data_IF_001933444478
#
_entry.id   IF_001933444478
#
_cell.length_a   1.000
_cell.length_b   1.000
_cell.length_c   1.000
_cell.angle_alpha   90.00
_cell.angle_beta   90.00
_cell.angle_gamma   90.00
#
_symmetry.space_group_name_H-M   'P 1'
#
loop_
_entity.id
_entity.type
_entity.pdbx_description
1 polymer ?
#
# COMPACT_ATOMS: atom_id res chain seq x y z
N UNK A 1 -17.60 -14.22 17.16
CA UNK A 1 -16.70 -15.79 16.61
C UNK A 1 -17.65 -15.70 14.97
N UNK A 2 -17.50 -15.42 14.15
CA UNK A 2 -17.80 -15.45 12.67
C UNK A 2 -16.64 -16.50 12.70
N UNK A 3 -16.86 -17.83 12.08
CA UNK A 3 -15.76 -18.48 11.48
C UNK A 3 -14.73 -17.76 10.31
N UNK A 4 -13.56 -17.96 11.11
CA UNK A 4 -12.39 -17.10 10.70
C UNK A 4 -11.96 -15.41 10.27
N UNK A 5 -12.22 -15.07 10.90
CA UNK A 5 -12.27 -13.75 11.12
C UNK A 5 -12.07 -13.10 12.58
N UNK A 6 -10.91 -11.97 12.95
CA UNK A 6 -10.66 -11.74 13.79
C UNK A 6 -11.25 -10.26 14.52
N UNK A 7 -11.56 -10.53 16.10
CA UNK A 7 -11.84 -9.44 16.32
C UNK A 7 -11.27 -8.05 16.46
N UNK A 8 -10.07 -8.30 16.02
CA UNK A 8 -9.15 -7.04 15.58
C UNK A 8 -9.61 -6.29 14.33
N UNK A 9 -9.97 -7.03 13.35
CA UNK A 9 -9.70 -6.40 12.46
C UNK A 9 -11.34 -6.40 11.69
N UNK A 10 -11.79 -5.24 11.42
CA UNK A 10 -13.38 -5.16 11.36
C UNK A 10 -14.01 -5.81 10.03
N UNK A 11 -12.79 -6.06 8.71
CA UNK A 11 -13.15 -6.24 7.56
C UNK A 11 -11.90 -6.86 7.38
N UNK A 12 -12.26 -8.58 7.23
CA UNK A 12 -11.18 -9.38 7.09
C UNK A 12 -10.27 -9.42 5.99
N UNK A 13 -11.21 -9.82 4.68
CA UNK A 13 -10.94 -9.66 3.54
C UNK A 13 -10.39 -8.25 2.67
N UNK A 14 -10.78 -7.39 3.13
CA UNK A 14 -10.66 -5.56 2.69
C UNK A 14 -11.69 -5.89 1.19
N UNK A 15 -12.79 -6.12 1.44
CA UNK A 15 -13.75 -5.78 0.46
C UNK A 15 -14.58 -4.50 0.21
N UNK A 16 -14.27 -3.92 1.36
CA UNK A 16 -15.16 -2.85 2.36
C UNK A 16 -16.49 -2.81 3.18
N UNK A 17 -17.18 -4.19 2.85
CA UNK A 17 -17.81 -4.79 3.38
C UNK A 17 -17.58 -5.48 4.78
N UNK A 18 -17.65 -4.73 6.57
CA UNK A 18 -17.40 -5.28 7.44
C UNK A 18 -18.29 -6.39 8.09
N UNK A 19 -17.18 -7.69 8.32
CA UNK A 19 -17.48 -8.97 8.68
C UNK A 19 -19.32 -9.43 9.09
N UNK A 20 -18.84 -8.25 10.02
CA UNK A 20 -20.88 -8.69 11.02
C UNK A 20 -22.04 -8.16 9.94
N UNK A 21 -21.55 -7.52 8.53
CA UNK A 21 -22.62 -6.83 8.00
C UNK A 21 -22.80 -7.64 6.20
N UNK A 22 -21.64 -8.30 6.33
CA UNK A 22 -21.83 -9.21 5.29
C UNK A 22 -22.90 -10.77 5.68
N UNK A 23 -22.83 -11.50 6.88
CA UNK A 23 -23.99 -11.77 7.45
C UNK A 23 -25.40 -11.31 6.89
N UNK A 24 -25.35 -10.03 7.01
CA UNK A 24 -26.65 -9.48 6.80
C UNK A 24 -27.12 -8.44 6.10
N UNK A 25 -26.02 -8.58 4.57
CA UNK A 25 -26.40 -7.18 3.65
C UNK A 25 -28.03 -7.65 3.34
N UNK A 26 -28.78 -8.32 3.31
CA UNK A 26 -30.22 -8.22 3.16
C UNK A 26 -31.05 -9.76 3.46
N UNK A 27 -32.28 -9.60 4.19
CA UNK A 27 -33.19 -10.84 3.95
C UNK A 27 -32.27 -12.18 3.90
N UNK A 28 -31.51 -12.30 2.34
CA UNK A 28 -31.83 -13.62 1.64
C UNK A 28 -29.98 -13.00 1.20
N UNK A 29 -29.59 -12.20 1.05
CA UNK A 29 -28.12 -11.92 0.08
C UNK A 29 -27.52 -11.62 1.34
N UNK A 30 -26.05 -12.51 0.82
CA UNK A 30 -24.87 -12.76 1.69
C UNK A 30 -23.64 -12.44 0.88
N UNK A 31 -22.49 -12.35 1.73
CA UNK A 31 -21.39 -12.44 1.22
C UNK A 31 -20.17 -13.47 2.60
N UNK A 32 -19.65 -13.47 2.31
CA UNK A 32 -18.70 -14.16 3.30
C UNK A 32 -17.53 -13.50 3.66
N UNK A 33 -17.12 -13.42 5.14
CA UNK A 33 -15.98 -12.41 5.57
C UNK A 33 -14.52 -12.63 5.19
N UNK A 34 -14.42 -13.68 4.84
CA UNK A 34 -13.24 -14.28 4.37
C UNK A 34 -12.45 -14.43 2.75
N UNK A 35 -13.52 -14.48 2.22
CA UNK A 35 -13.42 -14.00 0.36
C UNK A 35 -13.72 -12.56 0.33
N UNK A 36 -13.06 -12.09 -0.49
CA UNK A 36 -12.66 -10.79 -1.22
C UNK A 36 -14.14 -10.95 -2.68
N UNK A 37 -14.07 -12.13 -3.25
CA UNK A 37 -15.20 -12.31 -3.83
C UNK A 37 -15.95 -13.43 -3.38
N UNK A 38 -17.00 -13.76 -2.70
CA UNK A 38 -17.84 -14.90 -2.40
C UNK A 38 -18.12 -16.00 -3.80
N UNK A 39 -18.56 -15.61 -4.51
CA UNK A 39 -19.00 -16.57 -5.59
C UNK A 39 -18.15 -16.59 -6.80
N UNK A 40 -16.96 -16.14 -6.89
CA UNK A 40 -15.64 -16.13 -7.78
C UNK A 40 -16.00 -15.57 -8.81
N UNK A 41 -17.21 -14.66 -9.18
CA UNK A 41 -17.54 -14.32 -10.84
C UNK A 41 -16.38 -13.25 -11.34
N UNK A 42 -15.63 -12.63 -10.48
CA UNK A 42 -14.51 -11.52 -10.89
C UNK A 42 -15.11 -9.85 -9.96
N UNK A 43 -16.36 -9.74 -9.57
CA UNK A 43 -16.62 -9.01 -9.12
C UNK A 43 -16.30 -8.97 -7.61
N UNK A 44 -16.12 -8.17 -7.00
CA UNK A 44 -15.83 -8.26 -5.29
C UNK A 44 -17.02 -8.07 -4.57
N UNK A 45 -17.41 -8.30 -3.39
CA UNK A 45 -18.67 -8.25 -2.87
C UNK A 45 -19.24 -7.33 -2.60
N UNK A 46 -18.28 -5.87 -1.95
CA UNK A 46 -18.25 -5.00 -1.72
C UNK A 46 -18.83 -3.75 -3.03
N UNK A 47 -18.53 -3.97 -4.02
CA UNK A 47 -18.49 -3.39 -5.53
C UNK A 47 -19.91 -3.65 -5.56
N UNK A 48 -20.49 -4.78 -5.69
CA UNK A 48 -21.62 -5.51 -5.98
C UNK A 48 -23.19 -4.89 -5.20
N UNK A 49 -22.58 -5.13 -3.90
CA UNK A 49 -23.39 -4.46 -2.95
C UNK A 49 -23.63 -2.93 -2.86
N UNK A 50 -22.70 -2.16 -2.92
CA UNK A 50 -22.52 -0.67 -2.86
C UNK A 50 -22.44 0.53 -3.81
N UNK A 51 -22.17 -0.69 -5.23
CA UNK A 51 -22.37 -0.16 -6.85
C UNK A 51 -23.28 -0.51 -7.41
N UNK A 52 -22.92 -1.96 -7.78
CA UNK A 52 -23.96 -2.29 -9.03
C UNK A 52 -25.10 -3.14 -8.27
N UNK A 53 -25.40 -3.18 -7.38
CA UNK A 53 -26.70 -3.91 -6.77
C UNK A 53 -27.24 -5.39 -6.62
N UNK A 54 -26.01 -6.31 -7.07
CA UNK A 54 -26.19 -7.68 -7.77
C UNK A 54 -25.83 -8.55 -5.96
N UNK A 55 -26.04 -9.69 -6.07
CA UNK A 55 -26.18 -10.58 -4.92
C UNK A 55 -24.80 -11.17 -4.95
N UNK A 56 -23.72 -10.85 -4.09
CA UNK A 56 -22.74 -11.67 -3.74
C UNK A 56 -22.12 -12.86 -3.73
N UNK A 57 -23.14 -13.50 -3.44
CA UNK A 57 -23.35 -15.40 -3.55
C UNK A 57 -24.59 -15.81 -4.65
N UNK A 58 -24.27 -15.17 -5.92
CA UNK A 58 -24.41 -15.51 -6.94
C UNK A 58 -23.66 -15.01 -8.37
N UNK A 59 -23.31 -15.66 -9.18
CA UNK A 59 -22.17 -15.16 -10.37
C UNK A 59 -23.16 -14.87 -11.40
N UNK A 60 -24.39 -14.55 -11.25
CA UNK A 60 -25.34 -14.15 -12.23
C UNK A 60 -26.36 -13.76 -11.61
N UNK A 61 -26.80 -12.82 -10.58
CA UNK A 61 -27.76 -12.10 -10.10
C UNK A 61 -29.34 -11.97 -10.93
N UNK A 62 -29.32 -11.54 -12.12
CA UNK A 62 -30.33 -11.41 -12.61
C UNK A 62 -30.84 -12.61 -13.80
N UNK A 63 -29.81 -13.75 -13.78
CA UNK A 63 -30.03 -14.75 -14.51
C UNK A 63 -30.06 -14.94 -15.97
N UNK A 64 -29.74 -14.15 -16.50
CA UNK A 64 -30.15 -13.77 -18.14
C UNK A 64 -28.55 -14.22 -18.22
N UNK A 65 -27.65 -15.21 -18.06
CA UNK A 65 -26.42 -16.07 -18.56
C UNK A 65 -25.24 -15.15 -18.56
N UNK A 66 -25.50 -14.28 -18.69
CA UNK A 66 -23.72 -13.52 -18.40
C UNK A 66 -23.72 -13.56 -16.80
N UNK A 67 -22.56 -13.00 -16.24
CA UNK A 67 -21.78 -12.91 -15.06
C UNK A 67 -21.89 -11.71 -14.77
N UNK A 68 -22.07 -11.05 -13.39
CA UNK A 68 -22.03 -9.87 -12.93
C UNK A 68 -21.00 -8.92 -13.30
N UNK A 69 -19.91 -9.65 -12.90
CA UNK A 69 -18.57 -8.84 -13.43
C UNK A 69 -18.30 -8.86 -14.94
N UNK A 70 -19.24 -9.92 -16.14
CA UNK A 70 -18.89 -9.34 -17.30
C UNK A 70 -20.36 -7.96 -17.52
N UNK A 71 -20.70 -8.57 -16.99
CA UNK A 71 -21.88 -7.01 -16.87
C UNK A 71 -21.93 -5.49 -17.00
N UNK A 72 -20.91 -5.60 -15.42
CA UNK A 72 -20.70 -4.44 -14.85
C UNK A 72 -18.87 -3.76 -15.66
N UNK A 73 -18.56 -4.83 -16.40
CA UNK A 73 -17.35 -4.77 -16.99
C UNK A 73 -17.73 -3.99 -18.30
N UNK A 74 -18.72 -4.50 -19.38
CA UNK A 74 -19.06 -3.53 -20.47
C UNK A 74 -20.45 -2.80 -20.44
N UNK A 75 -20.37 -2.54 -19.43
CA UNK A 75 -21.55 -1.61 -19.11
C UNK A 75 -23.18 -2.03 -19.42
N UNK A 76 -23.55 -3.35 -19.19
CA UNK A 76 -24.62 -3.25 -19.12
C UNK A 76 -25.38 -3.72 -17.38
N UNK A 77 -26.39 -3.42 -17.63
CA UNK A 77 -27.03 -3.89 -16.10
C UNK A 77 -27.18 -5.27 -15.60
N UNK A 78 -26.52 -5.74 -14.78
CA UNK A 78 -26.79 -6.88 -13.79
C UNK A 78 -27.68 -7.12 -13.26
N UNK A 79 -29.13 -6.28 -12.92
CA UNK A 79 -30.35 -6.32 -12.72
C UNK A 79 -31.30 -6.50 -13.19
N UNK A 80 -30.69 -6.41 -14.54
CA UNK A 80 -32.03 -6.24 -15.33
C UNK A 80 -32.27 -7.54 -16.34
N UNK A 81 -32.83 -8.72 -16.13
CA UNK A 81 -32.58 -9.87 -16.86
C UNK A 81 -32.87 -9.91 -18.82
N UNK A 82 -33.43 -8.36 -18.69
CA UNK A 82 -33.30 -8.24 -20.38
C UNK A 82 -32.29 -6.74 -20.85
N UNK A 83 -31.11 -6.67 -19.97
CA UNK A 83 -29.81 -6.11 -20.99
C UNK A 83 -28.89 -7.20 -20.49
N UNK A 84 -28.47 -7.45 -21.96
CA UNK A 84 -28.32 -7.14 -23.03
C UNK A 84 -29.72 -7.57 -23.15
N UNK A 85 -30.28 -8.48 -23.28
CA UNK A 85 -31.25 -8.96 -23.46
C UNK A 85 -32.68 -8.51 -23.99
N UNK A 86 -33.08 -7.68 -24.62
CA UNK A 86 -34.26 -7.35 -25.21
C UNK A 86 -34.55 -7.94 -26.61
N UNK A 87 -35.22 -9.33 -26.62
CA UNK A 87 -35.41 -9.62 -27.53
C UNK A 87 -36.77 -9.25 -28.86
N UNK A 88 -37.12 -8.13 -28.45
CA UNK A 88 -38.04 -7.48 -28.83
C UNK A 88 -37.87 -5.91 -29.79
N UNK A 89 -36.54 -5.73 -30.26
CA UNK A 89 -36.14 -5.19 -31.21
C UNK A 89 -36.82 -5.77 -32.46
N UNK A 90 -37.42 -5.47 -33.14
CA UNK A 90 -38.26 -5.82 -34.43
C UNK A 90 -36.55 -6.21 -35.61
N UNK A 91 -36.36 -7.41 -35.44
CA UNK A 91 -35.43 -7.74 -36.43
C UNK A 91 -35.44 -7.59 -37.95
N UNK A 92 -35.38 -6.82 -38.72
CA UNK A 92 -35.40 -6.12 -40.22
C UNK A 92 -34.98 -7.48 -40.92
N UNK A 93 -35.00 -8.43 -40.67
CA UNK A 93 -34.43 -9.78 -41.41
C UNK A 93 -33.10 -10.07 -42.41
N UNK A 94 -32.52 -10.89 -41.77
CA UNK A 94 -31.87 -11.76 -43.01
C UNK A 94 -31.12 -13.27 -42.20
N UNK A 95 -32.33 -13.70 -42.25
CA UNK A 95 -32.22 -15.13 -41.15
C UNK A 95 -31.04 -16.21 -42.42
N UNK A 96 -30.14 -17.11 -41.61
CA UNK A 96 -29.02 -18.25 -42.19
C UNK A 96 -29.94 -19.22 -41.60
N UNK A 97 -30.28 -20.28 -42.86
CA UNK A 97 -30.48 -21.96 -42.36
C UNK A 97 -29.00 -22.39 -42.71
N UNK A 98 -28.23 -22.64 -41.39
CA UNK A 98 -27.11 -23.97 -41.37
C UNK A 98 -27.31 -25.39 -41.02
N UNK A 99 -26.98 -26.22 -41.59
CA UNK A 99 -27.31 -27.65 -41.41
C UNK A 99 -25.94 -28.15 -40.27
N UNK A 100 -24.72 -27.45 -40.50
CA UNK A 100 -23.68 -27.26 -39.25
C UNK A 100 -23.08 -25.94 -39.46
N UNK A 101 -22.25 -25.00 -38.40
CA UNK A 101 -21.52 -24.66 -38.49
C UNK A 101 -20.14 -24.49 -37.90
N UNK A 102 -19.57 -24.48 -38.37
CA UNK A 102 -18.11 -24.19 -37.91
C UNK A 102 -17.46 -23.20 -38.70
N UNK A 103 -17.33 -22.34 -37.79
CA UNK A 103 -16.67 -20.96 -38.35
C UNK A 103 -15.50 -20.36 -37.44
N UNK A 104 -14.65 -19.39 -38.29
CA UNK A 104 -13.80 -18.96 -37.11
C UNK A 104 -14.23 -17.54 -36.98
N UNK A 105 -14.49 -16.40 -36.25
CA UNK A 105 -15.02 -14.79 -35.99
C UNK A 105 -13.45 -14.25 -36.26
N UNK A 106 -13.34 -13.59 -36.43
CA UNK A 106 -12.01 -12.01 -36.55
C UNK A 106 -12.58 -10.87 -36.44
N UNK A 107 -12.79 -10.06 -35.63
CA UNK A 107 -13.49 -9.04 -35.31
C UNK A 107 -12.37 -8.09 -35.34
N UNK A 108 -11.63 -7.76 -36.19
CA UNK A 108 -10.89 -6.18 -35.99
C UNK A 108 -11.31 -5.30 -35.50
N UNK A 109 -11.32 -4.93 -34.44
CA UNK A 109 -11.86 -3.66 -34.11
C UNK A 109 -12.41 -3.45 -33.03
N UNK A 110 -13.24 -4.68 -32.74
CA UNK A 110 -14.44 -4.64 -31.60
C UNK A 110 -13.58 -5.50 -30.20
N UNK A 111 -14.11 -5.01 -29.34
CA UNK A 111 -13.82 -5.11 -27.80
C UNK A 111 -14.14 -6.34 -27.39
N UNK A 112 -14.90 -7.17 -27.78
CA UNK A 112 -15.86 -8.30 -27.47
C UNK A 112 -16.91 -8.42 -28.56
N UNK A 113 -17.56 -10.05 -28.31
CA UNK A 113 -18.71 -10.31 -29.07
C UNK A 113 -19.19 -11.37 -28.59
N UNK A 114 -20.79 -11.14 -28.04
CA UNK A 114 -22.31 -11.79 -27.66
C UNK A 114 -22.86 -12.93 -28.82
N UNK A 115 -22.70 -13.97 -28.53
CA UNK A 115 -23.24 -15.45 -29.35
C UNK A 115 -24.44 -15.90 -29.13
N UNK A 116 -25.41 -15.50 -29.58
CA UNK A 116 -27.08 -16.02 -29.51
C UNK A 116 -27.43 -16.92 -30.23
N UNK A 117 -28.17 -18.09 -29.82
CA UNK A 117 -28.78 -19.13 -31.15
C UNK A 117 -30.32 -19.52 -30.57
N UNK A 118 -31.04 -19.36 -31.76
CA UNK A 118 -32.32 -20.14 -31.10
C UNK A 118 -32.79 -21.65 -32.11
N UNK A 119 -33.32 -22.36 -31.63
CA UNK A 119 -34.19 -23.00 -32.19
C UNK A 119 -34.93 -22.89 -33.38
N UNK A 120 -35.46 -23.14 -34.62
CA UNK A 120 -35.88 -22.69 -35.34
C UNK A 120 -37.39 -23.04 -34.81
N UNK A 121 -38.57 -22.13 -34.86
CA UNK A 121 -39.72 -21.48 -34.60
C UNK A 121 -39.68 -21.80 -32.51
N UNK A 122 -38.96 -21.46 -32.02
CA UNK A 122 -38.86 -20.84 -31.14
C UNK A 122 -38.83 -19.44 -30.83
N UNK A 123 -39.90 -19.12 -29.71
CA UNK A 123 -39.53 -16.86 -29.47
C UNK A 123 -38.43 -16.77 -28.71
N UNK A 124 -37.81 -17.99 -28.12
CA UNK A 124 -36.92 -17.79 -27.29
C UNK A 124 -35.78 -18.20 -27.86
N UNK A 125 -34.34 -17.06 -27.46
CA UNK A 125 -33.50 -16.71 -28.37
C UNK A 125 -32.89 -17.45 -27.14
N UNK A 126 -31.15 -18.05 -26.87
CA UNK A 126 -30.40 -19.02 -26.36
C UNK A 126 -28.70 -18.36 -26.12
N UNK A 127 -28.63 -18.03 -25.29
CA UNK A 127 -26.92 -17.14 -25.04
C UNK A 127 -25.74 -18.77 -25.00
N UNK A 128 -25.09 -18.38 -25.91
CA UNK A 128 -23.86 -19.38 -26.11
C UNK A 128 -22.55 -19.17 -25.63
N UNK A 129 -22.23 -17.84 -25.43
CA UNK A 129 -20.54 -17.25 -24.62
C UNK A 129 -21.08 -16.06 -25.51
N UNK A 130 -19.63 -15.27 -24.45
CA UNK A 130 -19.18 -13.99 -24.48
C UNK A 130 -18.11 -14.50 -24.89
N UNK A 131 -17.24 -13.83 -26.00
CA UNK A 131 -15.81 -13.56 -26.40
C UNK A 131 -15.13 -12.34 -26.83
N UNK A 132 -14.19 -12.20 -25.86
CA UNK A 132 -13.14 -11.13 -25.89
C UNK A 132 -12.32 -11.14 -26.92
N UNK A 133 -11.87 -10.00 -28.12
CA UNK A 133 -10.96 -10.02 -29.27
C UNK A 133 -10.04 -11.20 -29.32
N UNK A 134 -10.23 -11.32 -30.32
CA UNK A 134 -9.38 -12.59 -31.26
C UNK A 134 -9.78 -13.46 -32.37
N UNK A 135 -9.47 -14.81 -32.97
CA UNK A 135 -10.42 -15.59 -33.70
C UNK A 135 -11.08 -16.49 -32.96
N UNK A 136 -12.46 -17.03 -33.00
CA UNK A 136 -13.33 -17.17 -31.89
C UNK A 136 -13.27 -18.48 -33.10
N UNK A 137 -13.67 -19.63 -32.33
CA UNK A 137 -13.98 -20.78 -33.32
C UNK A 137 -15.24 -21.36 -32.57
N UNK A 138 -16.20 -20.93 -33.34
CA UNK A 138 -17.21 -21.45 -32.91
C UNK A 138 -18.09 -23.55 -33.37
N UNK A 139 -18.05 -23.91 -32.45
CA UNK A 139 -18.55 -25.27 -32.99
C UNK A 139 -19.66 -25.41 -32.83
N UNK A 140 -20.72 -25.08 -33.57
CA UNK A 140 -22.43 -25.81 -33.35
C UNK A 140 -22.72 -26.68 -34.55
N UNK A 141 -22.73 -28.24 -33.64
CA UNK A 141 -23.40 -29.52 -34.06
C UNK A 141 -24.87 -29.34 -33.82
N UNK A 142 -25.90 -28.78 -34.91
CA UNK A 142 -27.26 -28.61 -34.56
C UNK A 142 -27.75 -28.55 -35.69
N UNK A 143 -28.68 -29.57 -35.92
CA UNK A 143 -29.68 -29.41 -37.33
C UNK A 143 -30.59 -28.37 -37.09
N UNK A 144 -31.13 -27.39 -37.94
CA UNK A 144 -31.86 -26.56 -37.90
C UNK A 144 -32.42 -25.49 -37.01
N UNK A 145 -30.96 -24.57 -36.97
CA UNK A 145 -31.12 -23.59 -36.26
C UNK A 145 -30.96 -21.80 -37.10
N UNK A 146 -31.30 -21.10 -36.17
CA UNK A 146 -30.57 -19.61 -36.69
C UNK A 146 -29.88 -19.37 -36.02
N UNK A 147 -28.35 -18.99 -36.13
CA UNK A 147 -27.53 -18.37 -35.27
C UNK A 147 -27.42 -16.71 -35.70
N UNK A 148 -27.48 -16.12 -34.61
CA UNK A 148 -27.28 -14.52 -34.84
C UNK A 148 -25.80 -13.90 -33.71
N UNK A 149 -25.15 -12.97 -34.00
CA UNK A 149 -24.70 -12.52 -33.56
C UNK A 149 -24.63 -11.17 -33.03
N UNK A 150 -23.78 -10.91 -32.06
CA UNK A 150 -23.99 -9.41 -32.21
C UNK A 150 -22.78 -9.02 -31.27
N UNK A 151 -21.75 -7.48 -32.34
CA UNK A 151 -20.88 -6.94 -31.71
C UNK A 151 -21.25 -5.64 -31.12
N UNK A 152 -20.75 -5.26 -30.17
CA UNK A 152 -20.73 -3.91 -30.22
C UNK A 152 -19.20 -3.38 -30.59
N UNK A 153 -19.34 -2.35 -30.82
CA UNK A 153 -18.26 -1.21 -31.86
C UNK A 153 -18.13 -0.09 -30.61
N UNK A 154 -17.33 0.24 -29.78
CA UNK A 154 -17.51 1.35 -29.14
C UNK A 154 -18.64 2.45 -28.75
N UNK A 155 -19.72 2.81 -29.67
CA UNK A 155 -20.83 3.19 -29.55
C UNK A 155 -21.86 2.55 -30.43
N UNK A 156 -21.61 1.81 -31.46
CA UNK A 156 -22.75 1.30 -32.51
C UNK A 156 -23.10 -0.43 -32.32
N UNK A 157 -23.91 -0.80 -32.87
CA UNK A 157 -24.85 -1.97 -33.03
C UNK A 157 -24.08 -2.13 -34.63
N UNK A 158 -23.53 -3.64 -35.02
CA UNK A 158 -23.31 -3.59 -36.15
C UNK A 158 -23.89 -5.19 -36.65
N UNK A 159 -24.59 -5.55 -37.32
CA UNK A 159 -25.07 -6.78 -37.59
C UNK A 159 -24.27 -7.62 -39.17
N UNK A 160 -23.53 -8.90 -38.87
CA UNK A 160 -22.80 -9.48 -39.61
C UNK A 160 -23.61 -10.42 -40.42
N UNK A 161 -23.47 -10.06 -41.65
CA UNK A 161 -24.10 -10.89 -42.83
C UNK A 161 -23.14 -12.42 -42.72
N UNK A 162 -23.17 -13.28 -42.50
CA UNK A 162 -22.36 -14.44 -42.83
C UNK A 162 -22.57 -15.32 -44.11
N UNK A 163 -21.67 -15.35 -45.21
CA UNK A 163 -22.28 -15.69 -46.47
C UNK A 163 -21.22 -16.77 -46.23
N UNK A 164 -21.86 -18.28 -47.57
CA UNK A 164 -21.04 -19.46 -47.30
C UNK A 164 -20.02 -19.91 -47.60
N UNK A 165 -19.13 -18.87 -48.40
CA UNK A 165 -17.85 -19.40 -49.02
C UNK A 165 -16.38 -17.99 -48.45
N UNK A 166 -15.86 -18.94 -48.08
CA UNK A 166 -14.54 -19.16 -47.47
C UNK A 166 -14.24 -17.54 -46.62
N UNK A 167 -13.77 -17.86 -45.27
CA UNK A 167 -12.95 -16.96 -44.96
C UNK A 167 -11.42 -17.39 -44.51
N UNK A 168 -10.45 -16.61 -44.88
CA UNK A 168 -8.86 -16.83 -44.15
C UNK A 168 -8.56 -15.53 -43.44
N UNK A 169 -7.82 -16.09 -41.94
CA UNK A 169 -7.34 -15.01 -41.54
C UNK A 169 -6.07 -14.90 -40.50
N UNK A 170 -5.48 -13.85 -40.72
CA UNK A 170 -3.88 -13.85 -40.35
C UNK A 170 -3.89 -12.83 -38.93
N UNK A 171 -3.00 -13.62 -38.21
CA UNK A 171 -1.98 -12.69 -37.02
C UNK A 171 -2.37 -11.99 -36.02
N UNK A 172 -2.40 -12.10 -34.86
CA UNK A 172 -3.12 -11.41 -33.76
C UNK A 172 -2.52 -10.15 -33.79
N UNK A 173 -3.49 -9.16 -32.94
CA UNK A 173 -2.92 -8.22 -31.85
C UNK A 173 -4.41 -8.15 -30.64
N UNK A 174 -3.92 -9.14 -29.49
CA UNK A 174 -5.18 -9.06 -28.39
C UNK A 174 -4.59 -7.24 -27.65
N UNK A 175 -5.92 -6.95 -28.07
CA UNK A 175 -6.16 -5.57 -27.31
C UNK A 175 -7.59 -5.92 -26.50
N UNK A 176 -7.31 -6.77 -24.96
CA UNK A 176 -8.03 -6.43 -23.74
C UNK A 176 -8.48 -4.94 -23.65
N UNK A 177 -9.43 -4.29 -23.51
CA UNK A 177 -9.49 -3.00 -23.07
C UNK A 177 -9.48 -3.12 -21.30
N UNK A 178 -8.02 -2.92 -21.04
CA UNK A 178 -7.81 -3.39 -19.58
C UNK A 178 -8.10 -1.94 -18.55
N UNK A 179 -8.82 -1.91 -17.99
CA UNK A 179 -9.16 -1.12 -17.21
C UNK A 179 -9.24 -1.70 -15.58
N UNK A 180 -7.71 -1.09 -14.17
CA UNK A 180 -7.79 -1.16 -12.92
C UNK A 180 -9.06 -0.15 -12.57
N UNK A 181 -10.41 -0.80 -12.80
CA UNK A 181 -11.58 -0.13 -12.51
C UNK A 181 -12.09 0.49 -11.06
N UNK A 182 -11.78 -0.15 -10.16
CA UNK A 182 -11.80 0.33 -8.56
C UNK A 182 -11.33 1.51 -8.13
N UNK A 183 -11.90 2.43 -7.40
CA UNK A 183 -10.96 3.00 -6.73
C UNK A 183 -10.41 2.84 -5.38
N UNK A 184 -9.35 2.35 -5.16
CA UNK A 184 -8.99 1.49 -4.17
C UNK A 184 -9.39 1.82 -2.64
N UNK A 185 -9.17 0.92 -1.80
CA UNK A 185 -10.17 1.03 -0.30
C UNK A 185 -9.15 2.11 0.14
N UNK A 186 -9.41 2.62 0.98
CA UNK A 186 -8.70 4.13 2.06
C UNK A 186 -7.13 2.95 2.51
N UNK A 187 -6.21 3.64 2.59
CA UNK A 187 -5.03 2.53 3.10
C UNK A 187 -5.18 2.44 4.17
N UNK A 188 -4.72 0.90 4.70
CA UNK A 188 -4.68 0.79 6.45
C UNK A 188 -3.44 1.15 7.05
N UNK A 189 -3.64 1.20 8.36
CA UNK A 189 -2.11 2.04 8.99
C UNK A 189 -2.55 3.26 9.96
N UNK A 190 -1.24 3.44 10.84
CA UNK A 190 -1.91 4.26 11.65
C UNK A 190 -1.68 6.24 11.64
N UNK A 191 -2.54 6.07 12.82
CA UNK A 191 -3.85 7.37 12.76
C UNK A 191 -3.16 9.20 13.30
N UNK A 192 -1.88 8.35 13.97
CA UNK A 192 -0.94 9.59 14.91
C UNK A 192 0.72 9.18 14.96
N UNK A 193 1.51 9.96 15.19
CA UNK A 193 2.58 9.71 15.14
C UNK A 193 3.65 10.81 15.40
N UNK A 194 5.01 10.78 15.47
CA UNK A 194 6.14 11.64 15.45
C UNK A 194 6.62 11.58 13.95
N UNK A 195 7.38 12.88 14.01
CA UNK A 195 8.35 13.06 12.81
C UNK A 195 9.68 12.04 13.08
N UNK A 196 10.35 11.60 11.74
CA UNK A 196 11.35 11.06 11.87
C UNK A 196 11.19 9.20 12.31
N UNK A 197 9.96 8.82 11.92
CA UNK A 197 9.76 7.66 12.35
C UNK A 197 9.63 6.90 11.37
N UNK A 198 9.85 5.81 10.90
CA UNK A 198 8.94 5.03 10.01
C UNK A 198 7.43 4.52 10.53
N UNK A 199 6.34 4.64 9.62
CA UNK A 199 5.10 4.07 9.33
C UNK A 199 4.70 3.45 8.22
N UNK A 200 4.00 1.79 8.52
CA UNK A 200 3.72 1.04 7.76
C UNK A 200 2.72 0.76 7.66
N UNK A 201 2.05 0.99 5.80
CA UNK A 201 0.74 0.90 5.96
C UNK A 201 0.86 0.29 4.37
N UNK A 202 -0.71 -0.50 5.09
CA UNK A 202 -1.03 -1.50 4.00
C UNK A 202 -2.44 -0.73 2.60
N UNK A 203 -1.73 -1.29 1.45
CA UNK A 203 -2.51 -0.94 0.34
C UNK A 203 -2.74 -2.19 -0.23
N UNK A 204 -4.13 -2.15 -0.87
CA UNK A 204 -4.79 -3.80 -1.12
C UNK A 204 -5.56 -3.05 -2.55
N UNK A 205 -5.16 -3.72 -3.37
CA UNK A 205 -5.81 -3.68 -4.95
C UNK A 205 -6.26 -5.08 -5.77
N UNK A 206 -7.17 -4.91 -6.76
CA UNK A 206 -7.23 -5.62 -7.53
C UNK A 206 -7.07 -5.29 -9.22
N UNK A 207 -6.96 -6.01 -9.89
CA UNK A 207 -7.01 -6.13 -11.15
C UNK A 207 -7.94 -7.38 -11.73
N UNK A 208 -8.86 -6.99 -12.05
CA UNK A 208 -9.97 -7.48 -12.83
C UNK A 208 -10.08 -8.27 -14.13
N UNK A 209 -8.78 -7.83 -14.28
CA UNK A 209 -8.48 -8.58 -16.01
C UNK A 209 -7.17 -10.11 -15.20
N UNK A 210 -6.58 -9.59 -14.00
CA UNK A 210 -5.75 -10.74 -14.10
C UNK A 210 -4.31 -10.28 -14.11
N UNK A 211 -3.96 -9.40 -14.51
CA UNK A 211 -2.49 -9.25 -14.99
C UNK A 211 -1.37 -8.55 -13.67
N UNK A 212 -0.48 -7.90 -14.27
CA UNK A 212 0.27 -7.23 -13.07
C UNK A 212 -0.16 -6.21 -13.32
N UNK A 213 0.51 -5.86 -12.20
CA UNK A 213 -0.22 -4.28 -11.61
C UNK A 213 1.08 -3.19 -10.49
N UNK A 214 0.75 -1.86 -10.53
CA UNK A 214 2.24 -1.36 -10.36
C UNK A 214 1.20 -0.55 -9.32
N UNK A 215 0.98 -0.52 -7.69
CA UNK A 215 0.97 0.45 -6.81
C UNK A 215 1.79 1.88 -7.21
N UNK A 216 0.95 3.21 -7.12
CA UNK A 216 1.64 4.49 -6.93
C UNK A 216 0.56 5.30 -5.69
N UNK A 217 2.03 5.35 -4.91
CA UNK A 217 1.74 5.74 -3.18
C UNK A 217 2.15 6.93 -3.49
N UNK A 218 1.01 8.23 -3.29
CA UNK A 218 0.87 9.46 -2.51
C UNK A 218 1.22 9.34 -0.92
N UNK A 219 2.41 9.89 -0.35
CA UNK A 219 2.46 10.12 1.23
C UNK A 219 1.85 11.69 1.93
N UNK A 220 1.59 12.30 0.84
CA UNK A 220 1.22 13.56 1.43
C UNK A 220 1.89 14.80 2.16
N UNK A 221 3.30 13.83 1.92
CA UNK A 221 3.91 15.10 1.99
C UNK A 221 4.76 15.88 0.69
N UNK A 222 4.47 15.54 -0.10
CA UNK A 222 5.30 16.04 -1.88
C UNK A 222 6.03 14.65 -2.79
N UNK A 223 6.15 13.79 -1.44
CA UNK A 223 6.58 12.34 -2.17
C UNK A 223 6.05 11.54 -2.78
N UNK A 224 6.40 10.61 -3.69
CA UNK A 224 5.25 9.53 -4.20
C UNK A 224 6.30 8.13 -3.96
N UNK A 225 5.98 7.01 -4.08
CA UNK A 225 6.69 5.84 -4.26
C UNK A 225 5.81 4.64 -5.33
N UNK A 226 6.43 4.04 -6.12
CA UNK A 226 5.96 3.21 -7.11
C UNK A 226 6.30 1.32 -6.59
N UNK A 227 5.02 0.37 -6.30
CA UNK A 227 5.76 -0.95 -6.31
C UNK A 227 5.03 -1.85 -7.55
N UNK A 228 5.38 -2.58 -8.12
CA UNK A 228 5.33 -3.53 -9.39
C UNK A 228 4.96 -4.40 -8.46
N UNK A 229 3.80 -5.35 -8.57
CA UNK A 229 3.76 -6.69 -8.49
C UNK A 229 3.11 -7.80 -9.48
N UNK A 230 3.73 -8.63 -9.89
CA UNK A 230 3.58 -9.82 -10.96
C UNK A 230 2.21 -10.47 -10.42
N UNK A 231 1.55 -10.87 -11.53
CA UNK A 231 0.47 -11.89 -11.35
C UNK A 231 0.80 -13.17 -10.28
N UNK A 232 0.43 -13.83 -9.71
CA UNK A 232 0.52 -15.21 -9.24
C UNK A 232 -0.60 -15.58 -8.78
N UNK A 233 -1.89 -15.91 -9.34
CA UNK A 233 -2.74 -15.94 -8.39
C UNK A 233 -3.79 -16.12 -7.29
N UNK A 234 -3.63 -14.75 -6.73
CA UNK A 234 -3.86 -14.11 -5.01
C UNK A 234 -4.37 -12.86 -5.35
N UNK A 235 -5.93 -13.39 -4.83
CA UNK A 235 -6.67 -11.74 -5.03
C UNK A 235 -6.74 -11.88 -3.18
N UNK A 236 -6.73 -10.52 -3.02
CA UNK A 236 -6.92 -9.09 -3.57
C UNK A 236 -5.07 -8.98 -3.27
N UNK A 237 -4.41 -8.28 -4.50
CA UNK A 237 -3.22 -8.23 -4.22
C UNK A 237 -3.00 -6.91 -3.29
N UNK A 238 -1.77 -7.39 -1.73
CA UNK A 238 -1.70 -6.53 -1.18
C UNK A 238 -0.33 -6.72 -1.21
N UNK A 239 0.13 -4.88 -0.33
CA UNK A 239 0.95 -4.07 -0.61
C UNK A 239 1.41 -3.52 0.77
N UNK A 240 2.37 -3.73 1.93
CA UNK A 240 2.59 -2.81 2.82
C UNK A 240 3.86 -2.35 2.26
N UNK A 241 4.05 -1.43 2.57
CA UNK A 241 5.30 -0.26 3.00
C UNK A 241 5.69 0.86 4.24
N UNK A 242 6.48 1.05 4.18
CA UNK A 242 7.17 1.87 4.96
C UNK A 242 7.28 3.09 4.71
N UNK A 243 6.89 5.09 5.46
CA UNK A 243 7.35 5.82 5.12
C UNK A 243 7.71 6.49 5.86
N UNK A 244 8.70 7.52 5.92
CA UNK A 244 9.13 8.16 7.22
C UNK A 244 8.85 9.69 7.07
N UNK A 245 7.98 10.52 7.46
CA UNK A 245 7.76 11.83 7.91
C UNK A 245 8.45 12.46 8.34
N UNK A 246 9.42 13.60 7.84
CA UNK A 246 10.06 15.11 8.00
C UNK A 246 9.33 15.97 8.60
N UNK A 247 8.45 16.33 8.57
CA UNK A 247 7.10 17.59 8.69
C UNK A 247 6.39 16.87 9.63
N UNK A 248 5.71 18.18 10.52
CA UNK A 248 4.63 17.94 11.52
C UNK A 248 3.38 18.30 10.75
N UNK A 249 2.36 18.47 11.44
CA UNK A 249 0.85 18.43 11.02
C UNK A 249 0.47 17.30 9.93
N UNK A 250 -0.68 17.13 9.67
CA UNK A 250 -1.74 16.21 9.38
C UNK A 250 -1.39 16.06 7.78
N UNK A 251 -0.95 14.15 7.71
CA UNK A 251 -0.82 13.64 6.55
C UNK A 251 -1.69 13.23 5.56
N UNK A 252 -1.88 12.69 4.37
CA UNK A 252 -3.08 12.23 3.79
C UNK A 252 -2.31 11.24 3.24
N UNK A 253 -2.60 10.34 3.24
CA UNK A 253 -1.84 9.15 1.87
C UNK A 253 -2.98 8.90 1.40
N UNK A 254 -2.62 8.18 0.55
CA UNK A 254 -3.40 7.69 -0.48
C UNK A 254 -2.38 6.95 -1.54
N UNK A 255 -2.84 5.93 -2.57
CA UNK A 255 -2.61 5.52 -4.00
C UNK A 255 -3.10 5.18 -4.35
N UNK A 256 -3.06 4.60 -5.63
CA UNK A 256 -4.19 4.19 -6.97
C UNK A 256 -3.06 2.74 -7.70
N UNK A 257 -3.94 2.25 -8.65
CA UNK A 257 -2.99 1.02 -9.32
C UNK A 257 -3.19 1.58 -10.53
N UNK A 258 -2.08 1.29 -11.13
CA UNK A 258 -1.54 0.73 -12.97
C UNK A 258 -1.41 -0.52 -13.36
N UNK A 259 -2.00 -0.65 -14.44
CA UNK A 259 -2.09 -2.03 -15.08
C UNK A 259 -0.90 -1.87 -15.55
N UNK A 260 -0.45 -3.25 -16.73
CA UNK A 260 0.73 -3.20 -17.61
C UNK A 260 0.81 -2.56 -18.50
N UNK A 261 -0.47 -2.00 -19.25
CA UNK A 261 -0.53 -1.15 -20.18
C UNK A 261 -0.85 0.16 -20.38
N UNK A 262 -0.46 0.08 -18.47
CA UNK A 262 -0.50 2.14 -18.38
C UNK A 262 -1.80 2.41 -17.88
N UNK A 263 -2.83 2.08 -18.34
CA UNK A 263 -3.65 2.45 -17.57
C UNK A 263 -4.20 2.81 -15.71
N UNK A 264 -5.06 4.01 -15.35
CA UNK A 264 -4.68 4.07 -13.71
C UNK A 264 -6.27 3.68 -13.21
N UNK A 265 -6.28 3.39 -12.15
CA UNK A 265 -7.59 3.50 -10.77
C UNK A 265 -7.52 5.50 -10.89
N UNK A 266 -8.12 5.45 -10.28
CA UNK A 266 -8.65 7.34 -9.59
C UNK A 266 -7.90 6.88 -8.43
N UNK A 267 -7.85 7.85 -7.26
CA UNK A 267 -7.29 7.21 -6.57
C UNK A 267 -7.55 7.51 -5.33
N UNK A 268 -7.36 6.56 -4.56
CA UNK A 268 -8.18 5.89 -3.00
C UNK A 268 -8.50 7.19 -2.22
N UNK A 269 -9.28 7.11 -1.06
CA UNK A 269 -9.87 7.86 -0.02
C UNK A 269 -8.70 7.89 0.71
N UNK A 270 -8.20 8.83 1.48
CA UNK A 270 -6.83 9.46 1.89
C UNK A 270 -7.03 8.71 3.45
N UNK A 271 -6.33 8.03 3.75
CA UNK A 271 -5.54 7.73 5.32
C UNK A 271 -5.14 8.80 6.08
N UNK A 272 -5.59 9.56 6.75
CA UNK A 272 -4.73 10.45 7.82
C UNK A 272 -4.17 10.06 8.79
N UNK A 273 -2.57 10.56 8.58
CA UNK A 273 -1.73 10.35 10.36
C UNK A 273 -1.24 11.86 10.57
N UNK A 274 -1.51 12.37 11.88
CA UNK A 274 -0.80 13.54 12.44
C UNK A 274 0.11 13.02 13.11
N UNK A 275 0.99 14.19 12.56
CA UNK A 275 2.18 14.04 12.65
C UNK A 275 2.07 14.69 14.16
N UNK A 276 3.15 14.89 15.47
CA UNK A 276 3.38 15.47 15.94
C UNK A 276 4.82 16.01 15.71
N UNK A 277 5.56 17.22 16.38
CA UNK A 277 7.12 16.66 16.32
C UNK A 277 7.47 15.87 17.66
N UNK A 278 8.06 14.65 17.02
CA UNK A 278 9.10 14.26 17.86
C UNK A 278 9.30 15.14 18.76
N UNK A 279 8.95 14.91 20.02
CA UNK A 279 9.40 15.66 21.07
C UNK A 279 10.70 16.12 20.84
N UNK A 280 11.28 17.42 20.76
CA UNK A 280 12.79 17.83 20.30
C UNK A 280 12.43 18.88 20.40
N UNK A 281 12.15 20.20 20.78
CA UNK A 281 12.72 21.22 20.60
C UNK A 281 13.66 21.56 19.76
N UNK A 282 13.71 22.42 18.95
CA UNK A 282 14.98 22.81 17.94
C UNK A 282 15.78 21.25 17.78
N UNK A 283 15.61 20.57 17.07
CA UNK A 283 15.96 19.24 16.60
C UNK A 283 17.32 18.55 16.77
N UNK A 284 17.54 18.32 17.94
CA UNK A 284 18.69 17.83 18.65
C UNK A 284 18.26 16.04 18.87
N UNK A 285 18.67 15.26 18.67
CA UNK A 285 18.77 13.84 19.60
C UNK A 285 18.35 14.09 20.99
N UNK A 286 18.08 13.02 21.97
CA UNK A 286 18.26 13.29 23.17
C UNK A 286 19.16 11.69 23.72
N UNK A 287 19.13 12.12 24.60
CA UNK A 287 19.62 11.05 26.01
C UNK A 287 18.64 10.86 27.00
N UNK A 288 18.75 8.91 27.14
CA UNK A 288 17.59 8.52 27.72
C UNK A 288 17.42 8.69 29.68
N UNK A 289 16.47 8.98 30.21
CA UNK A 289 16.60 9.21 31.54
C UNK A 289 18.16 7.60 32.24
N UNK A 290 18.43 8.83 33.20
CA UNK A 290 19.98 8.03 33.84
C UNK A 290 20.70 8.17 33.70
N UNK A 291 20.91 9.03 32.04
CA UNK A 291 22.18 8.98 31.46
C UNK A 291 22.91 9.95 32.53
N UNK A 292 24.59 9.35 32.47
CA UNK A 292 25.61 10.42 33.33
C UNK A 292 26.18 10.97 33.18
N UNK A 293 25.45 12.38 33.39
CA UNK A 293 26.58 13.78 32.98
C UNK A 293 27.49 13.74 33.19
N UNK A 294 29.01 14.37 32.81
CA UNK A 294 30.08 14.71 33.52
C UNK A 294 30.04 15.78 34.12
N UNK A 295 30.37 15.96 34.80
CA UNK A 295 30.89 17.68 35.27
C UNK A 295 32.06 18.19 35.09
N UNK A 296 32.50 19.46 35.05
CA UNK A 296 33.87 20.18 34.85
C UNK A 296 35.40 19.52 35.57
N UNK A 297 35.27 18.61 36.49
CA UNK A 297 36.25 18.29 37.31
C UNK A 297 36.40 17.10 36.80
N UNK A 298 35.81 16.84 35.63
CA UNK A 298 36.38 15.30 34.61
C UNK A 298 35.89 13.93 35.47
N UNK A 299 35.33 13.61 36.91
CA UNK A 299 35.42 12.58 37.31
C UNK A 299 33.81 12.73 37.55
N UNK A 300 32.57 13.37 38.61
CA UNK A 300 31.91 13.58 39.52
C UNK A 300 30.92 13.52 38.08
N UNK A 301 29.54 12.82 38.38
CA UNK A 301 29.22 12.28 37.43
C UNK A 301 27.53 12.65 38.21
N UNK A 302 26.27 13.31 37.15
CA UNK A 302 24.99 13.18 38.11
C UNK A 302 24.09 12.58 36.87
N UNK A 303 23.14 12.16 37.21
CA UNK A 303 22.16 11.72 36.10
C UNK A 303 21.57 13.25 35.97
N UNK A 304 21.01 12.61 34.35
CA UNK A 304 20.53 14.11 33.60
C UNK A 304 19.12 14.39 33.86
N UNK A 305 18.36 13.61 34.86
CA UNK A 305 17.06 14.15 35.29
C UNK A 305 17.52 15.28 36.38
N UNK A 306 18.53 15.22 36.75
CA UNK A 306 18.89 16.29 37.68
C UNK A 306 19.64 17.45 37.60
N UNK A 307 20.46 17.50 36.44
CA UNK A 307 20.72 18.86 35.49
C UNK A 307 19.86 19.72 35.25
N UNK A 308 20.22 21.20 35.84
CA UNK A 308 19.88 22.18 35.55
C UNK A 308 19.84 23.32 34.55
N UNK A 309 19.04 23.75 33.69
CA UNK A 309 19.65 24.95 33.35
C UNK A 309 20.59 25.87 33.85
N UNK A 310 21.88 26.31 33.31
CA UNK A 310 22.41 27.22 33.91
C UNK A 310 24.06 26.83 34.52
N UNK A 311 23.82 25.44 34.54
CA UNK A 311 24.87 25.02 35.02
C UNK A 311 25.90 24.20 33.97
N UNK A 312 27.36 24.02 34.57
CA UNK A 312 28.58 23.82 33.62
C UNK A 312 28.80 22.47 33.36
N UNK A 313 29.02 21.83 32.83
CA UNK A 313 29.16 20.35 32.46
C UNK A 313 30.36 19.93 31.35
N UNK A 314 31.00 18.94 31.45
CA UNK A 314 32.01 18.83 30.47
C UNK A 314 31.61 18.69 29.10
N UNK A 315 32.84 19.60 28.38
CA UNK A 315 32.33 19.21 27.04
C UNK A 315 34.27 19.13 27.04
N UNK A 316 33.73 18.36 25.04
CA UNK A 316 35.50 18.42 24.67
C UNK A 316 35.32 18.94 23.35
N UNK A 317 36.34 19.82 23.37
CA UNK A 317 36.84 20.42 21.55
C UNK A 317 38.11 19.54 21.09
N UNK A 318 37.06 18.75 19.77
CA UNK A 318 37.63 18.14 19.13
C UNK A 318 38.77 18.29 18.46
N UNK A 319 38.64 19.60 17.54
CA UNK A 319 39.93 20.24 17.19
C UNK A 319 41.38 20.45 17.99
N UNK A 320 41.01 21.02 19.54
CA UNK A 320 42.28 21.44 20.44
C UNK A 320 42.77 20.19 21.12
N UNK A 321 41.82 19.00 21.28
CA UNK A 321 41.49 17.44 22.11
C UNK A 321 41.86 18.05 22.90
N UNK A 322 41.21 19.78 23.88
CA UNK A 322 41.14 19.20 24.76
C UNK A 322 39.86 19.68 25.39
N UNK A 323 39.48 19.17 27.06
CA UNK A 323 37.97 19.65 27.46
C UNK A 323 38.26 21.06 28.38
N UNK A 324 36.63 21.15 28.21
CA UNK A 324 36.09 22.64 28.68
C UNK A 324 34.62 22.64 29.00
N UNK A 325 34.93 23.56 30.48
CA UNK A 325 33.33 23.56 30.94
C UNK A 325 32.31 24.10 29.90
N UNK A 326 31.15 24.07 29.78
CA UNK A 326 30.10 24.12 28.66
C UNK A 326 29.18 24.73 29.82
N UNK A 327 28.49 25.88 29.40
CA UNK A 327 26.94 26.20 29.89
C UNK A 327 25.50 25.48 29.22
N UNK A 328 25.06 24.81 30.18
CA UNK A 328 23.75 24.17 30.03
C UNK A 328 22.59 25.13 29.78
N UNK A 329 22.55 25.37 28.23
CA UNK A 329 21.60 26.77 28.18
C UNK A 329 19.70 26.26 27.62
N UNK A 330 19.64 25.22 27.62
CA UNK A 330 18.03 24.82 27.89
C UNK A 330 18.57 23.30 28.13
N UNK A 331 17.16 22.63 28.45
CA UNK A 331 16.89 21.67 28.86
C UNK A 331 15.67 21.20 27.92
N UNK A 332 14.91 20.40 27.45
CA UNK A 332 14.22 19.74 26.65
C UNK A 332 13.82 18.25 27.26
N UNK A 333 12.52 17.77 28.30
CA UNK A 333 12.66 17.31 28.52
C UNK A 333 10.60 16.17 27.59
N UNK A 334 11.14 14.70 27.07
CA UNK A 334 10.17 14.91 26.05
C UNK A 334 10.11 13.04 25.99
N UNK A 335 9.13 12.57 25.47
CA UNK A 335 9.16 10.54 25.19
C UNK A 335 8.98 10.47 24.06
N UNK A 336 10.20 9.26 23.30
CA UNK A 336 9.84 8.77 22.40
C UNK A 336 9.93 7.41 22.06
N UNK A 337 9.59 6.60 21.53
CA UNK A 337 8.73 5.22 21.09
C UNK A 337 10.20 4.64 21.08
N UNK A 338 11.03 4.64 20.63
CA UNK A 338 12.20 3.99 20.74
C UNK A 338 13.46 4.57 20.74
N UNK A 339 14.84 3.82 21.28
CA UNK A 339 15.72 4.09 21.89
C UNK A 339 16.77 3.42 21.37
N UNK A 340 18.00 3.88 21.13
CA UNK A 340 19.62 3.06 20.61
C UNK A 340 20.55 2.36 22.08
N UNK A 341 20.52 1.25 22.34
CA UNK A 341 21.34 0.87 23.41
C UNK A 341 22.57 0.00 22.63
N UNK A 342 23.94 1.12 22.94
CA UNK A 342 24.70 0.60 22.70
C UNK A 342 26.10 0.79 23.76
N UNK A 343 26.14 -0.43 23.32
CA UNK A 343 27.40 -1.22 24.65
C UNK A 343 28.65 -1.57 23.90
N UNK A 344 29.58 -1.01 25.11
CA UNK A 344 30.79 -0.82 24.54
C UNK A 344 31.80 -1.35 25.44
N UNK A 345 32.99 -1.36 25.51
CA UNK A 345 34.37 -1.76 26.52
C UNK A 345 33.91 -1.41 27.65
N UNK A 346 34.14 -0.19 27.89
CA UNK A 346 33.63 0.71 29.40
C UNK A 346 32.26 0.87 29.79
N UNK A 347 31.07 0.36 28.85
CA UNK A 347 29.83 0.58 29.29
C UNK A 347 28.72 0.47 27.91
N UNK A 348 27.58 1.27 28.56
CA UNK A 348 26.72 1.46 28.05
C UNK A 348 26.27 3.06 27.78
N UNK A 349 25.22 3.08 26.65
CA UNK A 349 25.09 4.48 26.64
C UNK A 349 23.29 4.09 25.95
N UNK A 350 22.62 4.88 26.43
CA UNK A 350 21.41 4.95 25.39
C UNK A 350 20.54 6.05 25.20
N UNK A 351 20.22 6.47 24.00
CA UNK A 351 20.27 7.85 22.66
C UNK A 351 18.81 7.52 21.98
N UNK A 352 18.48 8.65 21.59
CA UNK A 352 17.73 8.65 20.31
C UNK A 352 18.58 7.78 19.19
N UNK A 353 17.90 6.89 18.35
CA UNK A 353 18.36 6.48 17.32
C UNK A 353 19.17 7.31 16.36
N UNK A 354 18.49 8.81 16.07
CA UNK A 354 18.21 9.77 14.71
C UNK A 354 18.68 11.02 15.70
N UNK A 355 18.90 11.64 14.72
CA UNK A 355 19.92 13.22 15.43
C UNK A 355 20.58 13.42 16.66
N UNK A 356 20.86 11.99 16.73
CA UNK A 356 22.10 12.29 18.08
C UNK A 356 23.08 12.45 17.76
N UNK A 357 23.96 13.35 17.05
CA UNK A 357 25.49 13.34 17.04
C UNK A 357 26.52 12.62 18.11
N UNK A 358 27.30 11.94 17.72
CA UNK A 358 28.27 11.51 18.12
C UNK A 358 29.42 11.54 17.65
N UNK A 359 30.20 11.27 18.68
CA UNK A 359 31.69 11.29 17.66
C UNK A 359 32.25 10.04 17.29
N UNK A 360 32.40 9.61 16.62
CA UNK A 360 32.46 8.53 15.47
C UNK A 360 33.94 7.93 14.69
N UNK A 361 34.09 7.28 14.93
CA UNK A 361 35.04 6.44 13.98
C UNK A 361 34.63 5.34 13.74
N UNK A 362 34.83 4.82 12.40
CA UNK A 362 35.47 3.33 11.37
C UNK A 362 36.82 3.25 10.70
N UNK A 363 36.91 2.28 10.02
CA UNK A 363 37.72 1.92 9.57
C UNK A 363 38.10 3.42 8.39
N UNK A 364 37.12 4.07 7.67
CA UNK A 364 37.31 4.95 6.57
C UNK A 364 36.55 6.59 7.24
N UNK A 365 36.36 6.77 8.20
CA UNK A 365 35.84 7.73 8.49
C UNK A 365 36.14 8.56 10.10
N UNK A 366 35.88 9.60 10.67
CA UNK A 366 36.65 10.23 12.04
C UNK A 366 35.50 11.59 11.64
N UNK A 367 34.63 11.42 12.49
CA UNK A 367 34.07 12.91 12.63
C UNK A 367 32.38 12.68 13.52
N UNK A 368 31.82 13.31 13.16
CA UNK A 368 30.69 13.27 13.94
C UNK A 368 29.78 12.86 13.34
N UNK A 369 28.90 11.31 13.54
CA UNK A 369 27.86 10.77 13.15
C UNK A 369 26.63 11.37 13.57
N UNK A 370 25.65 11.55 12.72
CA UNK A 370 24.54 12.42 13.36
C UNK A 370 23.49 11.46 13.55
N UNK A 371 23.03 10.48 13.34
CA UNK A 371 22.37 9.29 13.23
C UNK A 371 23.35 7.73 13.77
N UNK A 372 22.68 7.78 15.01
CA UNK A 372 23.34 6.56 15.47
C UNK A 372 23.19 5.66 15.08
N UNK A 373 22.19 5.28 14.81
CA UNK A 373 21.62 3.90 13.62
C UNK A 373 22.16 3.45 13.17
N UNK A 374 23.31 4.51 12.16
CA UNK A 374 24.10 3.54 11.20
C UNK A 374 25.57 3.09 12.13
N UNK A 375 25.49 2.98 13.03
CA UNK A 375 26.59 2.56 13.66
C UNK A 375 27.14 1.03 13.70
N UNK A 376 27.93 0.29 13.49
CA UNK A 376 28.14 -0.67 13.32
C UNK A 376 28.61 -1.67 14.66
N UNK A 377 28.60 -2.48 14.93
CA UNK A 377 29.51 -3.41 15.92
C UNK A 377 30.79 -3.52 15.44
N UNK A 378 32.22 -3.16 15.84
CA UNK A 378 33.38 -3.05 15.59
C UNK A 378 33.65 -1.71 15.40
N UNK A 379 32.92 -0.58 15.24
CA UNK A 379 33.06 0.74 15.20
C UNK A 379 33.47 0.86 16.56
N UNK A 380 33.84 2.58 16.51
CA UNK A 380 34.80 3.35 17.94
C UNK A 380 33.61 4.48 18.22
N UNK A 381 33.53 4.70 19.28
CA UNK A 381 33.15 5.90 20.03
C UNK A 381 34.16 6.35 20.83
N UNK A 382 34.59 7.77 21.09
CA UNK A 382 35.66 8.53 21.78
C UNK A 382 34.57 8.60 23.25
N UNK A 383 35.54 7.98 24.04
CA UNK A 383 35.46 7.81 25.76
C UNK A 383 36.49 9.11 26.44
N UNK A 384 35.77 9.53 26.59
CA UNK A 384 36.48 11.30 27.44
C UNK A 384 37.54 10.97 28.55
N UNK A 385 36.57 9.84 29.59
CA UNK A 385 37.40 10.03 30.94
C UNK A 385 38.79 8.85 30.71
N UNK A 386 38.86 8.55 29.79
CA UNK A 386 40.32 7.79 29.33
C UNK A 386 41.14 8.04 28.20
N UNK A 387 40.51 9.23 27.37
CA UNK A 387 40.84 9.84 26.55
C UNK A 387 41.31 8.76 25.48
N UNK A 388 40.49 8.08 25.06
CA UNK A 388 40.36 6.70 24.32
C UNK A 388 39.05 6.58 23.02
N UNK A 389 39.23 6.20 22.00
CA UNK A 389 38.01 5.34 21.06
C UNK A 389 38.20 3.98 22.28
N UNK A 390 36.65 3.63 22.15
CA UNK A 390 36.43 2.48 22.86
C UNK A 390 35.28 1.37 21.76
N UNK A 391 35.48 0.53 21.97
CA UNK A 391 34.80 -0.48 20.25
C UNK A 391 33.49 -0.59 20.76
N UNK A 392 32.29 -0.44 20.11
CA UNK A 392 30.78 -1.14 20.29
C UNK A 392 31.28 -2.36 19.74
N UNK A 393 30.44 -2.73 21.03
CA UNK A 393 30.33 -4.45 20.86
C UNK A 393 29.16 -5.02 21.13
N UNK A 394 28.18 -4.13 21.04
CA UNK A 394 26.72 -4.40 20.88
C UNK A 394 25.68 -3.10 20.18
N UNK A 395 24.63 -3.49 19.90
CA UNK A 395 23.22 -2.62 19.51
C UNK A 395 22.17 -3.24 19.86
N UNK A 396 21.55 -2.80 20.51
CA UNK A 396 19.80 -2.95 20.55
C UNK A 396 19.10 -1.60 20.72
N UNK A 397 18.38 -1.75 19.33
CA UNK A 397 16.93 -1.15 19.22
C UNK A 397 15.73 -1.67 20.10
N UNK A 398 15.50 -0.85 21.11
CA UNK A 398 13.92 -0.73 21.70
C UNK A 398 13.20 0.06 21.47
N UNK A 399 12.18 -1.18 20.48
CA UNK A 399 11.35 -0.36 19.99
C UNK A 399 9.89 -0.17 20.75
N UNK A 400 8.71 0.14 20.61
CA UNK A 400 7.85 0.64 20.72
C UNK A 400 7.35 0.98 22.70
N UNK A 401 8.24 1.37 23.04
CA UNK A 401 8.53 1.73 24.78
C UNK A 401 7.76 3.02 24.88
N UNK A 402 7.55 3.89 26.01
CA UNK A 402 7.70 5.12 26.74
C UNK A 402 8.76 5.31 26.71
N UNK A 403 9.87 5.98 26.48
CA UNK A 403 11.01 6.20 26.90
C UNK A 403 11.61 7.63 27.41
N UNK A 404 11.31 8.35 28.46
CA UNK A 404 11.51 9.71 28.86
C UNK A 404 13.21 9.96 28.30
N UNK A 405 12.93 11.13 27.50
CA UNK A 405 14.77 11.31 27.20
C UNK A 405 14.88 12.87 27.37
N UNK A 406 16.08 13.09 26.96
CA UNK A 406 16.63 14.66 27.43
C UNK A 406 17.13 15.53 26.42
N UNK A 407 17.33 16.45 25.66
CA UNK A 407 17.67 17.19 24.75
C UNK A 407 18.44 18.19 25.57
N UNK A 408 19.75 18.39 25.66
CA UNK A 408 20.57 19.37 26.13
C UNK A 408 21.49 20.33 24.97
N UNK A 409 21.12 21.43 25.32
CA UNK A 409 21.64 22.15 24.48
C UNK A 409 23.01 23.17 25.51
N UNK A 410 23.89 23.09 24.79
CA UNK A 410 25.20 23.61 25.47
C UNK A 410 26.01 24.98 24.86
N UNK A 411 26.48 26.05 25.34
CA UNK A 411 27.19 26.75 24.92
C UNK A 411 28.79 26.94 25.77
N UNK A 412 30.09 27.20 24.53
CA UNK A 412 29.79 27.97 23.02
C UNK A 412 30.26 26.40 22.13
N UNK A 413 29.94 25.13 22.31
CA UNK A 413 30.18 24.30 21.45
C UNK A 413 29.10 23.38 21.27
N UNK A 414 28.58 23.67 22.25
CA UNK A 414 27.06 22.64 22.23
C UNK A 414 27.48 20.94 21.99
N UNK A 415 28.47 20.72 22.83
CA UNK A 415 28.60 19.20 23.38
C UNK A 415 28.72 19.04 24.45
N UNK A 416 27.95 17.91 24.94
CA UNK A 416 28.63 17.23 26.36
C UNK A 416 28.65 16.21 26.07
N UNK A 417 29.44 15.45 27.71
CA UNK A 417 29.67 14.39 27.72
C UNK A 417 28.82 13.28 28.80
N UNK A 418 28.00 12.26 27.73
CA UNK A 418 27.06 11.34 28.74
C UNK A 418 27.51 9.80 28.74
N UNK A 419 27.34 9.38 30.15
CA UNK A 419 27.91 8.13 29.90
C UNK A 419 29.57 8.13 29.67
N UNK A 420 30.22 8.98 29.66
CA UNK A 420 31.70 8.90 29.13
C UNK A 420 31.68 9.28 27.57
N UNK A 421 30.53 9.04 26.82
CA UNK A 421 31.06 9.52 25.47
C UNK A 421 30.52 10.42 25.17
N UNK A 422 31.13 11.43 24.22
CA UNK A 422 31.10 12.62 23.58
C UNK A 422 30.26 12.69 22.65
N UNK A 423 28.97 13.36 22.80
CA UNK A 423 27.84 14.05 22.48
C UNK A 423 27.47 15.15 21.99
N UNK A 424 26.29 14.76 21.07
CA UNK A 424 25.63 16.46 20.79
C UNK A 424 26.71 17.29 20.21
N UNK A 425 26.46 17.75 18.86
CA UNK A 425 26.78 18.82 18.14
C UNK A 425 26.02 19.24 17.46
N UNK A 426 25.04 20.54 17.99
CA UNK A 426 24.52 21.22 16.55
C UNK A 426 25.54 21.75 15.46
N UNK A 427 25.11 20.87 14.16
CA UNK A 427 25.63 21.82 13.06
C UNK A 427 24.83 22.71 12.32
N UNK A 428 25.44 23.85 12.50
CA UNK A 428 24.64 24.60 12.35
C UNK A 428 24.86 24.52 10.13
N UNK A 429 23.40 24.30 9.95
CA UNK A 429 23.37 23.81 8.40
C UNK A 429 24.06 25.53 7.45
#
# INVERSE_FOLDING_TARGET
DLEGTSDEDIDTDNDLINDGDEYYISESVYSRPTLFDTDGDGLNDGIEVNTVGTDPGLSNTDGDYLNDFDEYSLGFDATDPTDPINPNIVWNSSSFYADSFTGFLNHQGADYVLVYYRVSQSDSWIYKGLYYSGSVGINLQTYQNDLWLRTKYWTEWTNIQLSDDEFYFSDSYNYKPHYPTYDPPTPTGPSSGYTYTYYSFNFVGDDLDHDDITFQVNWGDGSTSSYYIAYYGSYPYTKAASHQFTSTGTKYIKYRIMDENGAYSNWSPSKSIYLSSNGGGSGGGCVAKDTLILLPDGYTKIPVQKLNVGEYVLGYNVTSGETIPVLVTEIDVSKVSSILKIGHDKGSLRITPYNQPIWYKNETYTGWLIDPINIQEGDQIFHIPSDSWVTVNKLILIENGSHEVYDIVTDPLNVFVGNGILLDKKVME
#
